data_IF_656537103653
#
_entry.id   IF_656537103653
#
_cell.length_a   1.000
_cell.length_b   1.000
_cell.length_c   1.000
_cell.angle_alpha   90.00
_cell.angle_beta   90.00
_cell.angle_gamma   90.00
#
_symmetry.space_group_name_H-M   'P 1'
#
loop_
_entity.id
_entity.type
_entity.pdbx_description
1 polymer ?
#
# COMPACT_ATOMS: atom_id res chain seq x y z
N UNK A 1 38.77 11.13 20.00
CA UNK A 1 37.35 11.15 20.53
C UNK A 1 36.62 12.54 20.76
N UNK A 2 37.95 13.34 21.04
CA UNK A 2 37.43 14.89 21.12
C UNK A 2 36.99 15.90 19.74
N UNK A 3 37.16 15.55 18.99
CA UNK A 3 37.57 16.37 17.08
C UNK A 3 36.32 15.84 16.90
N UNK A 4 36.20 14.61 17.08
CA UNK A 4 34.54 14.24 16.02
C UNK A 4 33.55 14.82 17.13
N UNK A 5 33.54 15.18 18.95
CA UNK A 5 32.18 15.12 19.50
C UNK A 5 31.80 16.83 19.62
N UNK A 6 33.25 17.76 19.29
CA UNK A 6 32.58 19.20 19.10
C UNK A 6 32.76 19.39 17.92
N UNK A 7 32.79 18.78 16.77
CA UNK A 7 32.59 19.73 15.37
C UNK A 7 31.45 19.18 14.69
N UNK A 8 30.87 17.72 15.08
CA UNK A 8 29.55 17.18 14.10
C UNK A 8 28.54 17.14 15.63
N UNK A 9 27.50 17.71 15.16
CA UNK A 9 26.31 17.62 16.31
C UNK A 9 25.90 15.72 15.62
N UNK A 10 26.74 14.47 16.57
CA UNK A 10 26.72 13.59 15.67
C UNK A 10 25.57 12.91 16.52
N UNK A 11 24.58 13.27 17.95
CA UNK A 11 23.60 12.97 18.76
C UNK A 11 22.72 14.07 18.78
N UNK A 12 22.47 15.27 17.78
CA UNK A 12 21.46 16.28 18.24
C UNK A 12 20.52 15.82 17.16
N UNK A 13 19.41 15.91 17.96
CA UNK A 13 18.29 15.63 17.38
C UNK A 13 17.76 13.95 17.46
N UNK A 14 19.08 13.35 17.56
CA UNK A 14 19.32 11.97 18.04
C UNK A 14 17.79 11.55 19.25
N UNK A 15 17.69 12.07 20.32
CA UNK A 15 16.48 12.06 21.47
C UNK A 15 15.38 12.20 20.50
N UNK A 16 14.69 13.20 19.85
CA UNK A 16 13.88 13.64 18.73
C UNK A 16 13.35 12.17 17.76
N UNK A 17 14.70 11.63 17.04
CA UNK A 17 14.28 10.87 16.15
C UNK A 17 13.91 9.28 16.96
N UNK A 18 14.53 9.00 17.94
CA UNK A 18 14.21 8.22 18.87
C UNK A 18 12.89 8.21 19.27
N UNK A 19 12.36 8.87 19.81
CA UNK A 19 11.13 9.30 20.05
C UNK A 19 10.17 9.18 19.16
N UNK A 20 10.43 9.79 17.94
CA UNK A 20 9.41 9.70 16.61
C UNK A 20 9.56 8.32 16.16
N UNK A 21 10.59 7.73 16.29
CA UNK A 21 10.82 6.28 15.54
C UNK A 21 10.08 5.68 17.11
N UNK A 22 10.07 5.42 18.42
CA UNK A 22 9.32 4.67 19.10
C UNK A 22 7.86 4.92 18.75
N UNK A 23 7.09 6.54 18.31
CA UNK A 23 5.70 6.43 18.11
C UNK A 23 5.46 5.22 16.75
N UNK A 24 6.08 6.01 16.07
CA UNK A 24 6.02 4.77 14.66
C UNK A 24 5.65 3.25 15.16
N UNK A 25 6.89 3.12 15.64
CA UNK A 25 7.11 1.51 16.48
C UNK A 25 5.84 1.49 17.29
N UNK A 26 5.21 1.90 17.84
CA UNK A 26 3.94 2.15 18.40
C UNK A 26 2.32 1.84 17.31
N UNK A 27 2.14 2.72 16.41
CA UNK A 27 1.53 2.61 15.65
C UNK A 27 1.44 1.32 14.80
N UNK A 28 2.81 0.93 14.53
CA UNK A 28 2.84 -0.81 14.01
C UNK A 28 2.22 -1.53 15.09
N UNK A 29 2.88 -1.25 15.96
CA UNK A 29 2.13 -2.34 16.93
C UNK A 29 0.59 -2.09 17.64
N UNK A 30 0.80 -0.89 17.37
CA UNK A 30 -0.91 -1.36 17.73
C UNK A 30 -1.82 -1.33 16.59
N UNK A 31 -1.45 -1.20 15.44
CA UNK A 31 -1.89 -1.70 14.17
C UNK A 31 -3.64 -1.36 13.69
N UNK A 32 -3.16 0.28 13.80
CA UNK A 32 -5.12 0.49 13.94
C UNK A 32 -5.03 1.66 12.94
N UNK A 33 -6.00 1.42 11.76
CA UNK A 33 -6.57 1.85 10.95
C UNK A 33 -6.48 3.57 10.67
N UNK A 34 -6.92 4.18 11.55
CA UNK A 34 -7.30 5.40 12.04
C UNK A 34 -5.78 6.22 12.25
N UNK A 35 -4.43 5.29 11.93
CA UNK A 35 -3.39 5.91 12.60
C UNK A 35 -2.67 5.85 11.24
N UNK A 36 -3.06 4.95 9.86
CA UNK A 36 -2.21 4.15 9.23
C UNK A 36 -2.15 5.67 8.15
N UNK A 37 -2.87 6.00 7.89
CA UNK A 37 -2.09 7.41 6.83
C UNK A 37 -0.93 8.46 7.51
N UNK A 38 -1.38 8.54 9.25
CA UNK A 38 -0.29 9.36 9.99
C UNK A 38 1.07 8.89 10.14
N UNK A 39 0.97 7.44 10.38
CA UNK A 39 2.11 6.64 10.28
C UNK A 39 3.07 6.72 9.53
N UNK A 40 2.40 6.66 8.33
CA UNK A 40 2.59 6.54 7.02
C UNK A 40 4.10 7.63 7.08
N UNK A 41 3.25 9.13 7.10
CA UNK A 41 4.22 10.62 6.79
C UNK A 41 5.15 10.46 8.15
N UNK A 42 4.47 9.95 9.38
CA UNK A 42 5.59 9.92 10.35
C UNK A 42 6.89 9.33 9.75
N UNK A 43 6.93 7.82 8.79
CA UNK A 43 7.80 7.29 8.22
C UNK A 43 8.33 8.11 7.06
N UNK A 44 7.32 8.91 6.74
CA UNK A 44 8.26 9.69 5.49
C UNK A 44 9.30 11.20 6.01
N UNK A 45 8.88 12.05 7.58
CA UNK A 45 9.29 12.67 7.93
C UNK A 45 10.58 11.78 8.75
N UNK A 46 10.56 10.79 9.15
CA UNK A 46 11.92 10.21 9.81
C UNK A 46 12.98 9.49 8.71
N UNK A 47 12.19 9.37 7.52
CA UNK A 47 13.35 8.75 6.39
C UNK A 47 13.94 10.06 6.02
N UNK A 48 13.27 11.60 5.94
CA UNK A 48 13.93 12.68 5.47
C UNK A 48 14.78 13.16 6.22
N UNK A 49 14.77 13.16 7.95
CA UNK A 49 15.64 13.24 9.01
C UNK A 49 17.00 12.12 8.84
N UNK A 50 16.96 11.00 8.59
CA UNK A 50 17.99 9.91 8.35
C UNK A 50 18.55 9.60 7.26
N UNK A 51 18.00 10.72 6.03
CA UNK A 51 18.70 10.64 4.97
C UNK A 51 19.36 12.21 5.18
N UNK A 52 19.37 13.41 5.43
CA UNK A 52 19.76 14.34 5.92
C UNK A 52 21.08 14.10 6.69
N UNK A 53 21.04 12.95 7.99
CA UNK A 53 22.27 13.08 8.86
C UNK A 53 22.94 11.90 8.13
N UNK A 54 22.56 10.82 7.40
CA UNK A 54 23.61 10.23 6.52
C UNK A 54 24.11 10.98 5.37
N UNK A 55 23.72 11.69 5.27
CA UNK A 55 24.46 12.34 4.03
C UNK A 55 25.27 13.42 4.78
N UNK A 56 25.16 14.13 5.73
CA UNK A 56 26.04 14.89 6.72
C UNK A 56 27.42 14.27 7.27
N UNK A 57 26.60 12.94 7.59
CA UNK A 57 27.97 11.78 8.46
C UNK A 57 28.53 11.26 7.24
N UNK A 58 27.98 11.09 6.13
CA UNK A 58 28.86 10.52 4.93
C UNK A 58 30.06 11.95 4.31
N UNK A 59 29.50 13.19 3.83
CA UNK A 59 30.48 14.37 3.85
C UNK A 59 31.73 14.01 4.61
N UNK A 60 31.27 14.32 5.92
CA UNK A 60 32.37 14.58 7.44
C UNK A 60 33.39 13.15 7.41
N UNK A 61 33.19 11.98 6.91
CA UNK A 61 33.55 11.09 6.98
C UNK A 61 34.29 11.60 6.03
N UNK A 62 34.24 11.76 4.64
CA UNK A 62 34.72 11.95 3.59
C UNK A 62 36.01 13.20 3.29
N UNK A 63 35.73 13.92 4.07
CA UNK A 63 36.97 15.11 4.69
C UNK A 63 37.70 15.01 5.68
N UNK A 64 37.48 13.95 6.37
CA UNK A 64 38.23 13.71 7.64
C UNK A 64 39.34 12.07 6.79
N UNK A 65 39.14 11.58 5.96
CA UNK A 65 39.54 10.68 5.49
C UNK A 65 41.13 10.67 5.35
N UNK A 66 41.29 12.77 5.03
CA UNK A 66 42.31 12.79 4.47
C UNK A 66 43.54 13.84 5.42
N UNK A 67 42.95 13.61 6.70
CA UNK A 67 43.87 13.73 8.14
C UNK A 67 44.58 12.59 8.85
N UNK A 68 45.65 12.87 8.67
CA UNK A 68 46.86 11.81 9.87
C UNK A 68 46.47 12.08 10.67
N UNK A 69 46.19 10.29 11.37
CA UNK A 69 46.06 10.21 12.84
C UNK A 69 44.37 10.45 13.57
N UNK A 70 43.65 10.65 12.27
CA UNK A 70 42.12 10.62 12.70
C UNK A 70 41.31 9.07 12.19
N UNK A 71 41.93 8.06 12.10
CA UNK A 71 41.42 6.67 11.42
C UNK A 71 40.39 6.07 12.99
N UNK A 72 41.04 6.11 13.81
CA UNK A 72 40.19 5.76 14.89
C UNK A 72 38.67 6.37 14.98
N UNK A 73 38.42 7.41 14.87
CA UNK A 73 37.74 8.46 14.99
C UNK A 73 37.09 8.28 13.44
N UNK A 74 37.43 8.29 12.37
CA UNK A 74 36.62 7.94 11.18
C UNK A 74 35.78 6.23 11.32
N UNK A 75 36.34 5.01 11.50
CA UNK A 75 36.07 4.24 11.87
C UNK A 75 34.84 4.07 12.76
N UNK A 76 34.77 4.94 14.01
CA UNK A 76 33.59 5.01 15.16
C UNK A 76 32.87 5.75 14.23
N UNK A 77 32.82 6.56 13.34
CA UNK A 77 31.63 7.09 12.55
C UNK A 77 30.99 6.64 12.14
N UNK A 78 31.71 5.61 10.86
CA UNK A 78 31.41 4.38 9.97
C UNK A 78 30.38 3.61 11.15
N UNK A 79 30.83 3.37 11.99
CA UNK A 79 29.87 2.43 12.85
C UNK A 79 28.52 2.92 13.49
N UNK A 80 28.54 4.05 13.49
CA UNK A 80 27.72 5.18 14.66
C UNK A 80 26.52 5.48 12.96
N UNK A 81 27.25 5.50 12.02
CA UNK A 81 26.35 5.75 10.47
C UNK A 81 25.85 3.96 10.49
N UNK A 82 26.19 2.77 10.64
CA UNK A 82 25.91 1.80 10.17
C UNK A 82 24.63 1.42 11.27
N UNK A 83 25.04 1.78 12.98
CA UNK A 83 24.19 1.30 13.53
C UNK A 83 22.91 2.27 13.52
N UNK A 84 22.79 3.07 12.75
CA UNK A 84 21.33 3.81 12.60
C UNK A 84 20.77 3.53 11.45
N UNK A 85 21.36 3.13 10.53
CA UNK A 85 21.11 2.15 9.24
C UNK A 85 20.54 0.90 9.62
N UNK A 86 20.88 0.35 10.31
CA UNK A 86 20.38 -1.02 10.72
C UNK A 86 19.04 -0.55 11.89
N UNK A 87 18.65 -0.06 12.65
CA UNK A 87 17.86 0.60 13.43
C UNK A 87 16.46 1.46 12.19
N UNK A 88 17.26 1.70 11.53
CA UNK A 88 15.99 2.27 10.53
C UNK A 88 15.46 1.31 9.71
N UNK A 89 16.05 0.25 9.46
CA UNK A 89 15.75 -0.76 8.57
C UNK A 89 14.99 -1.87 9.29
N UNK A 90 15.07 -1.88 10.83
CA UNK A 90 13.97 -2.77 11.17
C UNK A 90 13.02 -2.41 11.65
N UNK A 91 12.47 -0.57 11.76
CA UNK A 91 11.50 0.10 11.55
C UNK A 91 10.69 0.35 9.79
N UNK A 92 11.44 0.45 8.91
CA UNK A 92 10.87 0.29 7.51
C UNK A 92 10.80 -1.10 7.18
N UNK A 93 11.44 -2.25 7.63
CA UNK A 93 11.14 -3.43 7.17
C UNK A 93 9.78 -3.93 7.22
N UNK A 94 8.72 -3.01 8.01
CA UNK A 94 7.32 -3.74 8.46
C UNK A 94 6.48 -2.82 7.08
N UNK A 95 7.21 -2.06 6.54
CA UNK A 95 6.73 -1.23 5.20
C UNK A 95 6.45 -2.37 3.71
N UNK A 96 7.79 -3.18 3.85
CA UNK A 96 8.59 -4.08 2.76
C UNK A 96 8.26 -5.42 2.84
N UNK A 97 7.82 -6.01 4.44
CA UNK A 97 7.32 -7.19 4.61
C UNK A 97 5.71 -7.47 4.47
N UNK A 98 5.16 -8.51 3.39
CA UNK A 98 3.80 -8.71 3.31
C UNK A 98 3.73 -8.80 4.64
N UNK A 99 2.06 -8.47 5.30
CA UNK A 99 1.76 -9.19 6.49
C UNK A 99 0.28 -8.54 6.15
N UNK A 100 -0.38 -9.55 6.67
CA UNK A 100 -1.68 -9.89 5.82
C UNK A 100 -2.69 -9.55 6.98
N UNK A 101 -2.06 -9.01 8.04
CA UNK A 101 -2.59 -8.62 9.35
C UNK A 101 -2.69 -7.48 9.60
N UNK A 102 -1.62 -6.65 8.80
CA UNK A 102 -1.40 -4.91 8.71
C UNK A 102 -2.23 -4.25 7.92
N UNK A 103 -2.55 -3.23 9.02
CA UNK A 103 -3.39 -2.30 8.71
C UNK A 103 -3.29 -1.08 8.05
N UNK A 104 -1.42 -0.96 8.08
CA UNK A 104 -0.69 0.39 8.02
C UNK A 104 -0.18 0.25 6.67
N UNK A 105 0.38 -0.99 6.63
CA UNK A 105 1.48 -1.53 4.99
C UNK A 105 0.69 -1.26 4.04
N UNK A 106 -0.82 -1.28 3.74
CA UNK A 106 -1.29 -1.35 2.71
C UNK A 106 -2.04 0.23 2.42
N UNK A 107 -1.56 1.05 3.40
CA UNK A 107 -1.62 2.83 2.58
C UNK A 107 -0.57 3.27 1.95
N UNK A 108 0.90 2.65 2.40
CA UNK A 108 2.25 2.86 1.71
C UNK A 108 2.11 2.55 0.19
N UNK A 109 2.70 3.68 -0.12
CA UNK A 109 2.43 3.86 -1.89
C UNK A 109 4.00 4.50 -2.02
N UNK A 110 4.77 4.15 -2.97
CA UNK A 110 6.16 3.82 -2.73
C UNK A 110 6.17 5.20 -4.04
N UNK A 111 5.12 5.35 -4.42
CA UNK A 111 5.02 6.73 -5.67
C UNK A 111 4.74 7.88 -4.82
N UNK A 112 4.33 7.85 -3.50
CA UNK A 112 3.52 9.11 -2.92
C UNK A 112 4.57 9.42 -1.74
N UNK A 113 5.03 8.19 -1.32
CA UNK A 113 6.56 8.47 -0.11
C UNK A 113 7.46 8.25 -0.46
N UNK A 114 8.10 8.81 -1.64
CA UNK A 114 9.28 8.72 -2.52
C UNK A 114 10.54 8.93 -1.50
N UNK A 115 10.63 9.68 -0.49
CA UNK A 115 11.93 9.45 0.13
C UNK A 115 11.77 8.58 1.08
N UNK A 116 11.20 7.70 2.24
CA UNK A 116 11.16 6.61 2.65
C UNK A 116 11.03 5.49 1.24
N UNK A 117 10.52 5.69 0.24
CA UNK A 117 11.07 4.46 -0.57
C UNK A 117 12.60 4.89 -1.29
N UNK A 118 12.51 5.93 -1.81
CA UNK A 118 13.87 5.76 -1.96
C UNK A 118 15.19 5.08 -0.84
N UNK A 119 15.51 6.08 0.08
CA UNK A 119 15.96 5.93 1.08
C UNK A 119 16.31 4.77 1.81
N UNK A 120 15.16 3.50 1.78
CA UNK A 120 14.90 2.05 2.35
C UNK A 120 15.53 1.47 0.96
N UNK A 121 15.22 1.41 -0.43
CA UNK A 121 15.60 0.91 -1.53
C UNK A 121 17.01 1.17 -1.96
N UNK A 122 17.62 2.25 -2.02
CA UNK A 122 19.44 2.54 -2.14
C UNK A 122 19.77 2.40 -0.82
N UNK A 123 19.39 2.95 0.24
CA UNK A 123 20.33 2.69 1.21
C UNK A 123 20.57 1.50 2.19
N UNK A 124 19.23 1.21 2.61
CA UNK A 124 18.87 -0.06 3.52
C UNK A 124 18.64 -1.22 2.70
N UNK A 125 18.82 -1.31 1.75
CA UNK A 125 18.63 -2.45 0.81
C UNK A 125 17.51 -3.43 0.69
N UNK A 126 16.25 -2.86 1.16
CA UNK A 126 15.12 -2.92 1.49
C UNK A 126 14.01 -3.10 0.55
N UNK A 127 12.72 -3.40 0.04
CA UNK A 127 12.11 -3.38 -1.07
C UNK A 127 12.37 -3.69 -2.56
N UNK A 128 13.03 -4.37 -2.86
CA UNK A 128 13.33 -5.65 -3.73
C UNK A 128 12.73 -6.59 -4.21
N UNK A 129 11.53 -5.86 -4.69
CA UNK A 129 10.31 -7.01 -5.35
C UNK A 129 10.18 -6.24 -6.17
N UNK A 130 9.31 -6.88 -7.16
CA UNK A 130 8.42 -6.72 -8.62
C UNK A 130 7.37 -5.53 -8.52
N UNK A 131 7.77 -4.64 -9.48
CA UNK A 131 6.91 -3.22 -8.96
C UNK A 131 6.25 -3.37 -11.15
N UNK A 132 6.39 -4.48 -11.51
CA UNK A 132 6.96 -4.41 -13.18
C UNK A 132 4.69 -4.01 -13.29
N UNK A 133 4.02 -4.14 -12.42
CA UNK A 133 2.64 -3.88 -12.54
C UNK A 133 2.16 -2.59 -11.58
N UNK A 134 2.88 -1.61 -11.30
CA UNK A 134 2.81 -0.45 -10.56
C UNK A 134 2.26 0.65 -11.53
N UNK A 135 1.34 1.42 -11.39
CA UNK A 135 0.60 2.57 -11.90
C UNK A 135 -1.01 2.16 -12.13
N UNK A 136 -1.75 3.29 -13.02
CA UNK A 136 -3.08 3.02 -13.11
C UNK A 136 -3.24 2.41 -14.35
N UNK A 137 -4.39 1.41 -13.65
CA UNK A 137 -5.24 0.44 -14.74
C UNK A 137 -6.19 0.29 -15.16
N UNK A 138 -6.78 0.17 -16.20
CA UNK A 138 -8.24 -0.19 -16.46
C UNK A 138 -8.46 -2.06 -16.28
N UNK A 139 -9.32 -2.24 -15.33
CA UNK A 139 -9.04 -3.89 -14.76
C UNK A 139 -10.45 -4.54 -15.58
N UNK A 140 -10.07 -4.92 -16.87
CA UNK A 140 -10.93 -5.40 -17.81
C UNK A 140 -11.44 -7.04 -17.13
N UNK A 141 -13.04 -7.04 -17.15
CA UNK A 141 -13.17 -8.15 -16.68
C UNK A 141 -14.03 -8.24 -18.55
N UNK A 142 -14.17 -10.16 -18.42
CA UNK A 142 -14.51 -10.82 -19.14
C UNK A 142 -15.19 -10.04 -20.51
N UNK A 143 -15.15 -9.83 -21.92
CA UNK A 143 -16.42 -9.83 -23.24
C UNK A 143 -15.64 -8.00 -23.12
N UNK A 144 -14.70 -7.49 -22.85
CA UNK A 144 -14.58 -6.31 -22.97
C UNK A 144 -15.04 -5.08 -21.61
N UNK A 145 -15.36 -5.56 -20.72
CA UNK A 145 -16.21 -4.92 -19.74
C UNK A 145 -14.66 -4.08 -18.55
N UNK A 146 -15.34 -3.09 -18.55
CA UNK A 146 -13.96 -1.91 -17.51
C UNK A 146 -14.74 -2.34 -15.62
N UNK A 147 -13.99 -2.51 -15.07
CA UNK A 147 -14.27 -2.66 -13.79
C UNK A 147 -14.27 -1.32 -13.24
N UNK A 148 -15.49 -0.91 -12.64
CA UNK A 148 -16.08 0.42 -12.08
C UNK A 148 -16.52 0.28 -10.60
N UNK A 149 -17.21 1.40 -10.30
CA UNK A 149 -17.78 1.63 -8.98
C UNK A 149 -19.11 2.57 -8.76
N UNK A 150 -19.64 1.96 -8.26
CA UNK A 150 -20.83 2.86 -8.35
C UNK A 150 -21.37 3.29 -6.93
N UNK A 151 -22.05 4.47 -6.93
CA UNK A 151 -22.43 4.85 -5.47
C UNK A 151 -23.57 3.89 -5.13
N UNK A 152 -24.24 3.76 -3.93
CA UNK A 152 -25.49 3.26 -3.12
C UNK A 152 -26.52 3.86 -3.99
N UNK A 153 -27.46 2.74 -5.14
CA UNK A 153 -28.46 3.01 -5.73
C UNK A 153 -29.82 2.83 -4.36
N UNK A 154 -30.28 3.79 -4.45
CA UNK A 154 -31.68 3.81 -3.24
C UNK A 154 -32.52 2.03 -3.41
N UNK A 155 -32.22 2.18 -4.20
CA UNK A 155 -33.39 0.61 -4.73
C UNK A 155 -32.12 -0.96 -4.75
N UNK A 156 -31.25 -0.92 -4.15
CA UNK A 156 -30.18 -1.92 -4.59
C UNK A 156 -28.73 -1.43 -3.45
N UNK A 157 -29.24 -2.53 -2.33
CA UNK A 157 -28.21 -2.41 -0.98
C UNK A 157 -27.11 -3.74 -1.27
N UNK A 158 -25.95 -2.98 -1.29
CA UNK A 158 -25.42 -4.86 -1.12
C UNK A 158 -24.63 -4.88 0.43
N UNK A 159 -24.40 -3.44 1.16
CA UNK A 159 -23.84 -3.63 2.48
C UNK A 159 -24.00 -2.63 3.06
N UNK A 160 -24.13 -2.44 4.23
CA UNK A 160 -23.66 -0.93 4.76
C UNK A 160 -23.15 0.07 4.42
N UNK A 161 -23.78 1.38 4.10
CA UNK A 161 -23.37 2.74 3.23
C UNK A 161 -21.88 2.46 2.49
N UNK A 162 -21.25 1.64 2.01
CA UNK A 162 -20.35 1.45 1.19
C UNK A 162 -20.40 1.63 -0.75
N UNK A 163 -20.17 2.10 -1.45
CA UNK A 163 -19.85 1.98 -2.88
C UNK A 163 -19.74 0.64 -3.11
N UNK A 164 -20.28 -0.12 -4.39
CA UNK A 164 -20.29 -1.60 -4.82
C UNK A 164 -19.75 -1.07 -5.95
N UNK A 165 -18.56 -2.49 -6.69
CA UNK A 165 -17.88 -2.19 -8.03
C UNK A 165 -19.33 -3.10 -8.67
N UNK A 166 -18.78 -2.63 -10.24
CA UNK A 166 -19.55 -3.60 -11.35
C UNK A 166 -19.01 -3.20 -12.54
N UNK A 167 -19.74 -3.79 -13.96
CA UNK A 167 -18.81 -4.20 -14.46
C UNK A 167 -19.63 -2.74 -15.42
N UNK A 168 -19.03 -2.46 -16.34
CA UNK A 168 -19.32 -1.70 -17.36
C UNK A 168 -18.52 -1.83 -19.17
N UNK A 169 -19.14 -2.25 -19.98
CA UNK A 169 -19.07 -2.24 -21.22
C UNK A 169 -18.60 -0.76 -21.61
N UNK A 170 -17.16 -0.86 -21.79
CA UNK A 170 -15.99 0.03 -22.22
C UNK A 170 -15.22 -0.18 -23.29
N UNK A 171 -15.40 1.21 -23.96
CA UNK A 171 -14.49 1.29 -25.65
C UNK A 171 -13.51 2.21 -25.25
N UNK A 172 -12.78 2.98 -24.38
CA UNK A 172 -12.06 4.02 -23.89
C UNK A 172 -11.50 3.64 -22.56
N UNK A 173 -10.23 4.62 -22.32
CA UNK A 173 -9.81 4.43 -21.22
C UNK A 173 -10.41 5.58 -20.00
N UNK A 174 -11.33 5.84 -20.38
CA UNK A 174 -12.11 6.42 -18.92
C UNK A 174 -12.08 6.01 -17.69
N UNK A 175 -12.19 4.64 -18.12
CA UNK A 175 -12.38 3.44 -16.29
C UNK A 175 -11.00 2.83 -16.11
N UNK A 176 -9.93 4.34 -16.53
CA UNK A 176 -8.66 3.41 -16.05
C UNK A 176 -8.05 3.99 -14.60
N UNK A 177 -8.93 3.92 -13.56
CA UNK A 177 -8.46 4.73 -12.48
C UNK A 177 -7.81 4.39 -11.22
N UNK A 178 -7.74 2.38 -11.45
CA UNK A 178 -7.46 1.53 -10.23
C UNK A 178 -5.96 2.21 -10.54
N UNK A 179 -5.25 2.55 -9.42
CA UNK A 179 -3.63 2.25 -9.50
C UNK A 179 -3.39 0.77 -8.30
N UNK A 180 -2.62 0.18 -8.86
CA UNK A 180 -1.74 -0.66 -7.94
C UNK A 180 -0.77 -0.88 -7.49
N UNK A 181 -0.64 -0.54 -6.35
CA UNK A 181 0.53 -0.59 -5.55
C UNK A 181 1.34 -1.95 -4.79
N UNK A 182 2.17 -1.68 -5.60
CA UNK A 182 3.26 -3.02 -5.19
C UNK A 182 3.65 -3.46 -3.70
N UNK A 183 3.59 -4.54 -3.15
CA UNK A 183 4.05 -4.93 -1.36
C UNK A 183 5.10 -5.70 -1.52
N UNK A 184 5.46 -6.24 -2.50
CA UNK A 184 5.96 -7.80 -3.13
C UNK A 184 5.15 -9.28 -2.91
N UNK A 185 5.84 -10.28 -3.58
CA UNK A 185 5.20 -11.41 -3.34
C UNK A 185 3.86 -11.31 -4.36
N UNK A 186 3.73 -10.68 -5.43
CA UNK A 186 2.51 -10.47 -6.11
C UNK A 186 1.32 -9.67 -5.13
N UNK A 187 1.65 -9.05 -4.45
CA UNK A 187 0.87 -8.30 -3.40
C UNK A 187 0.29 -7.49 -3.35
N UNK A 188 -0.53 -6.62 -3.96
CA UNK A 188 -0.67 -5.35 -4.22
C UNK A 188 -2.20 -4.49 -3.06
N UNK A 189 -2.06 -3.26 -3.02
CA UNK A 189 -3.06 -2.46 -2.37
C UNK A 189 -3.63 -1.77 -4.21
N UNK A 190 -5.10 -1.63 -4.17
CA UNK A 190 -5.55 -1.42 -5.42
C UNK A 190 -6.46 -0.48 -4.68
N UNK A 191 -6.39 0.98 -5.79
CA UNK A 191 -7.05 2.24 -4.99
C UNK A 191 -7.61 2.86 -6.17
N UNK A 192 -8.37 3.46 -5.74
CA UNK A 192 -9.56 4.16 -6.74
C UNK A 192 -8.85 5.91 -6.76
N UNK A 193 -8.28 6.05 -8.02
CA UNK A 193 -8.19 7.28 -8.25
C UNK A 193 -9.08 8.19 -9.56
N UNK A 194 -9.82 7.53 -9.01
CA UNK A 194 -11.37 8.47 -10.39
C UNK A 194 -11.64 9.71 -9.64
N UNK A 195 -11.46 10.55 -10.62
CA UNK A 195 -11.90 12.34 -10.29
C UNK A 195 -11.05 13.03 -8.98
N UNK A 196 -9.91 12.39 -8.93
CA UNK A 196 -9.22 12.65 -7.87
C UNK A 196 -8.92 13.93 -8.10
N UNK A 197 -8.07 14.66 -9.14
CA UNK A 197 -7.95 16.24 -9.01
C UNK A 197 -9.20 16.93 -8.44
N UNK A 198 -10.57 16.69 -9.03
CA UNK A 198 -11.95 17.27 -8.58
C UNK A 198 -11.81 16.99 -7.08
N UNK A 199 -11.18 16.30 -6.27
CA UNK A 199 -12.00 15.39 -5.21
C UNK A 199 -13.33 15.62 -4.72
N UNK A 200 -13.57 14.23 -5.93
CA UNK A 200 -14.82 13.22 -6.23
C UNK A 200 -14.31 12.20 -5.02
N UNK A 201 -16.07 11.95 -4.90
CA UNK A 201 -16.38 10.81 -3.57
C UNK A 201 -15.36 9.72 -3.98
N UNK A 202 -14.94 8.87 -2.85
CA UNK A 202 -14.08 7.88 -2.72
C UNK A 202 -12.80 7.85 -3.66
N UNK A 203 -12.13 8.75 -4.30
CA UNK A 203 -10.63 8.99 -4.37
C UNK A 203 -10.07 9.02 -3.09
N UNK A 204 -8.84 7.84 -3.45
CA UNK A 204 -8.06 7.06 -2.31
C UNK A 204 -8.67 6.16 -1.76
N UNK A 205 -10.00 5.81 -2.04
CA UNK A 205 -10.73 4.60 -1.04
C UNK A 205 -9.34 3.54 -1.64
N UNK A 206 -9.40 2.28 -1.04
CA UNK A 206 -9.12 0.92 -1.53
C UNK A 206 -9.92 0.08 -1.80
N UNK A 207 -9.96 -0.64 -3.24
CA UNK A 207 -10.69 -1.81 -2.93
C UNK A 207 -10.87 -2.91 -1.84
N UNK A 208 -12.20 -2.71 -1.43
CA UNK A 208 -12.26 -3.21 -0.10
C UNK A 208 -13.62 -4.62 -0.17
N UNK A 209 -13.89 -5.12 0.76
CA UNK A 209 -14.95 -5.92 0.51
C UNK A 209 -15.93 -6.12 2.05
N UNK A 210 -16.78 -6.06 1.51
CA UNK A 210 -18.17 -6.47 2.72
C UNK A 210 -18.94 -7.68 3.08
N UNK A 211 -19.01 -8.29 3.87
CA UNK A 211 -19.68 -9.24 4.62
C UNK A 211 -21.34 -9.26 4.34
N UNK A 212 -22.18 -9.44 3.70
CA UNK A 212 -23.42 -9.59 3.94
C UNK A 212 -23.97 -11.47 3.08
N UNK A 213 -24.42 -11.82 4.49
CA UNK A 213 -24.56 -13.00 5.24
C UNK A 213 -23.46 -13.93 4.90
N UNK A 214 -23.35 -15.06 4.13
CA UNK A 214 -22.46 -16.23 3.32
C UNK A 214 -21.70 -15.32 2.35
N UNK A 215 -21.75 -14.13 1.76
CA UNK A 215 -21.29 -13.58 0.50
C UNK A 215 -20.02 -12.48 0.83
N UNK A 216 -19.65 -12.47 0.01
CA UNK A 216 -18.45 -11.22 0.64
C UNK A 216 -18.54 -10.09 -0.93
N UNK A 217 -19.14 -9.14 -0.60
CA UNK A 217 -19.16 -8.03 -1.97
C UNK A 217 -18.38 -6.87 -1.84
N UNK A 218 -17.61 -6.62 -2.94
CA UNK A 218 -16.45 -5.76 -3.32
C UNK A 218 -17.03 -4.87 -3.71
N UNK A 219 -16.19 -3.51 -2.57
CA UNK A 219 -16.75 -1.96 -2.81
C UNK A 219 -15.56 -0.76 -2.84
N UNK A 220 -15.48 -0.28 -1.96
CA UNK A 220 -14.88 0.90 -1.62
C UNK A 220 -14.76 1.49 0.03
N UNK A 221 -13.64 1.00 0.10
CA UNK A 221 -13.78 1.77 1.69
C UNK A 221 -11.76 2.53 2.32
N UNK A 222 -11.92 3.38 3.09
CA UNK A 222 -11.26 4.67 3.23
C UNK A 222 -10.44 3.80 4.19
N UNK A 223 -11.04 2.86 5.31
CA UNK A 223 -11.13 1.99 6.52
C UNK A 223 -10.93 0.60 6.89
N UNK A 224 -10.67 0.27 5.66
CA UNK A 224 -10.74 -1.23 5.77
C UNK A 224 -9.76 -1.60 4.77
N UNK A 225 -8.71 -1.40 4.75
CA UNK A 225 -7.27 -1.82 3.81
C UNK A 225 -7.63 -3.39 3.20
N UNK A 226 -7.41 -3.80 2.01
CA UNK A 226 -7.17 -5.32 1.80
C UNK A 226 -6.01 -5.38 1.12
N UNK A 227 -5.61 -6.55 0.76
CA UNK A 227 -4.34 -6.54 0.16
C UNK A 227 -4.65 -7.74 -0.87
N UNK A 228 -4.21 -7.68 -2.20
CA UNK A 228 -5.01 -8.20 -3.08
C UNK A 228 -3.09 -9.14 -3.37
N UNK A 229 -3.55 -10.52 -3.55
CA UNK A 229 -2.66 -11.22 -4.67
C UNK A 229 -3.09 -10.85 -6.21
N UNK A 230 -2.34 -10.92 -7.08
CA UNK A 230 -2.24 -10.44 -8.48
C UNK A 230 -1.73 -11.16 -9.47
N UNK A 231 -1.73 -12.47 -9.75
CA UNK A 231 -0.93 -13.14 -10.86
C UNK A 231 -1.63 -14.11 -11.98
N UNK A 232 -1.12 -14.62 -13.14
CA UNK A 232 -1.19 -14.62 -14.09
C UNK A 232 -0.68 -14.13 -15.11
N UNK A 233 -0.45 -14.30 -16.65
CA UNK A 233 0.37 -13.51 -17.37
C UNK A 233 -0.72 -12.28 -18.34
N UNK A 234 -1.24 -12.72 -19.39
CA UNK A 234 -2.37 -11.95 -19.91
C UNK A 234 -3.63 -11.76 -19.16
N UNK A 235 -4.51 -12.63 -18.95
CA UNK A 235 -5.57 -13.17 -17.98
C UNK A 235 -4.54 -13.49 -16.17
N UNK A 236 -5.40 -12.58 -14.98
CA UNK A 236 -4.87 -12.74 -13.87
C UNK A 236 -6.52 -13.06 -13.47
N UNK A 237 -6.06 -13.82 -11.98
CA UNK A 237 -6.74 -13.52 -11.32
C UNK A 237 -6.63 -12.34 -9.70
N UNK A 238 -7.12 -12.08 -9.55
CA UNK A 238 -7.01 -10.95 -8.09
C UNK A 238 -7.65 -11.26 -7.12
N UNK A 239 -6.79 -11.85 -5.97
CA UNK A 239 -7.24 -12.49 -4.52
C UNK A 239 -6.96 -12.35 -3.76
N UNK A 240 -8.03 -12.38 -2.95
CA UNK A 240 -8.16 -11.82 -1.44
C UNK A 240 -7.08 -12.13 -0.64
N UNK A 241 -6.01 -11.54 0.37
CA UNK A 241 -5.48 -12.04 1.25
C UNK A 241 -5.63 -11.16 2.82
N UNK A 242 -6.85 -10.47 2.71
CA UNK A 242 -6.82 -9.76 3.62
C UNK A 242 -7.01 -11.08 5.24
N UNK A 243 -6.10 -11.21 6.46
CA UNK A 243 -6.40 -11.98 7.51
C UNK A 243 -6.19 -13.26 7.10
N UNK A 244 -5.40 -13.74 5.88
CA UNK A 244 -4.69 -14.99 5.22
C UNK A 244 -4.08 -15.65 6.14
N UNK A 245 -3.74 -16.89 6.59
CA UNK A 245 -4.91 -17.86 6.12
C UNK A 245 -6.23 -18.31 7.34
N UNK A 246 -6.55 -17.11 7.86
CA UNK A 246 -7.63 -17.31 9.47
C UNK A 246 -8.26 -17.14 9.18
N UNK A 247 -9.04 -16.29 7.94
CA UNK A 247 -10.10 -15.63 7.48
C UNK A 247 -11.16 -16.49 6.33
N UNK A 248 -12.51 -16.49 6.96
CA UNK A 248 -13.21 -17.57 5.63
C UNK A 248 -13.29 -17.19 4.51
N UNK A 249 -13.35 -15.57 3.95
CA UNK A 249 -12.59 -15.26 2.42
C UNK A 249 -11.28 -14.77 1.82
N UNK A 250 -10.62 -15.56 3.21
CA UNK A 250 -9.00 -15.82 2.46
C UNK A 250 -8.98 -16.59 1.32
N UNK A 251 -8.44 -16.44 0.53
CA UNK A 251 -7.50 -17.05 -0.48
C UNK A 251 -8.84 -17.11 -1.84
N UNK A 252 -10.17 -16.38 -1.53
CA UNK A 252 -11.46 -16.15 -2.57
C UNK A 252 -10.58 -15.41 -3.72
N UNK A 253 -11.28 -15.59 -4.84
CA UNK A 253 -10.85 -14.27 -6.04
C UNK A 253 -12.26 -13.39 -6.05
N UNK A 254 -11.80 -12.29 -6.15
CA UNK A 254 -12.40 -11.00 -6.83
C UNK A 254 -13.24 -12.04 -8.51
N UNK A 255 -14.00 -12.06 -8.01
CA UNK A 255 -15.26 -12.02 -9.35
C UNK A 255 -16.50 -11.35 -9.67
N UNK A 256 -17.49 -11.27 -10.87
CA UNK A 256 -18.10 -10.45 -11.20
C UNK A 256 -19.47 -11.60 -11.29
N UNK A 257 -20.47 -11.75 -10.39
CA UNK A 257 -21.61 -12.45 -10.34
C UNK A 257 -22.67 -11.46 -10.40
N UNK A 258 -23.84 -12.39 -10.64
CA UNK A 258 -25.30 -11.67 -11.20
C UNK A 258 -25.64 -11.70 -9.52
N UNK A 259 -25.73 -10.61 -8.81
CA UNK A 259 -26.73 -10.47 -7.61
C UNK A 259 -28.46 -9.91 -8.02
N UNK A 260 -29.22 -10.99 -8.07
CA UNK A 260 -30.97 -10.54 -8.01
C UNK A 260 -30.93 -10.33 -6.84
N UNK A 261 -32.07 -8.93 -6.73
CA UNK A 261 -32.80 -8.62 -5.70
C UNK A 261 -33.62 -8.64 -5.79
N UNK A 262 -35.08 -9.06 -4.62
CA UNK A 262 -36.43 -9.45 -4.87
C UNK A 262 -36.88 -8.56 -4.13
N UNK A 263 -37.78 -7.50 -4.95
CA UNK A 263 -38.70 -6.53 -4.05
C UNK A 263 -40.20 -6.93 -4.01
N UNK A 264 -40.59 -6.57 -3.03
CA UNK A 264 -41.95 -7.33 -2.10
C UNK A 264 -43.01 -6.39 -3.31
N UNK A 265 -42.81 -5.27 -3.98
CA UNK A 265 -44.11 -4.35 -4.99
C UNK A 265 -43.23 -4.16 -5.92
N UNK A 266 -42.00 -4.58 -6.66
CA UNK A 266 -41.88 -4.41 -7.53
C UNK A 266 -40.90 -5.03 -8.73
N UNK A 267 -41.32 -6.23 -8.68
CA UNK A 267 -40.20 -7.58 -9.13
C UNK A 267 -39.01 -7.64 -8.76
N UNK A 268 -38.37 -8.36 -9.52
CA UNK A 268 -36.74 -8.44 -9.14
C UNK A 268 -35.54 -7.87 -10.16
N UNK A 269 -35.11 -7.39 -9.71
CA UNK A 269 -34.02 -6.63 -10.59
C UNK A 269 -32.60 -7.46 -10.37
N UNK A 270 -32.01 -7.41 -11.20
CA UNK A 270 -30.34 -7.72 -10.66
C UNK A 270 -29.48 -7.54 -11.65
N UNK A 271 -28.02 -7.44 -10.81
CA UNK A 271 -27.33 -6.05 -11.23
C UNK A 271 -25.78 -7.62 -11.30
N UNK A 272 -24.69 -7.50 -12.15
CA UNK A 272 -23.44 -7.51 -12.02
C UNK A 272 -22.63 -6.88 -11.16
N UNK A 273 -22.29 -7.52 -9.82
CA UNK A 273 -21.33 -6.92 -8.69
C UNK A 273 -20.28 -7.78 -8.16
N UNK A 274 -19.11 -7.14 -8.18
CA UNK A 274 -17.79 -7.46 -7.43
C UNK A 274 -18.11 -8.55 -6.34
N UNK A 275 -17.57 -9.44 -6.55
CA UNK A 275 -18.27 -10.42 -5.28
C UNK A 275 -17.19 -11.74 -4.81
N UNK A 276 -16.18 -12.08 -3.76
CA UNK A 276 -15.34 -12.52 -3.62
C UNK A 276 -16.13 -14.40 -3.82
N UNK A 277 -15.50 -15.48 -4.43
CA UNK A 277 -15.75 -16.41 -4.79
C UNK A 277 -14.73 -17.38 -4.91
N UNK A 278 -14.79 -18.90 -4.38
CA UNK A 278 -13.90 -20.20 -4.46
C UNK A 278 -13.16 -19.69 -6.01
N UNK A 279 -11.75 -19.98 -5.99
CA UNK A 279 -11.17 -20.09 -7.19
C UNK A 279 -11.67 -21.56 -7.95
N UNK A 280 -11.42 -21.40 -9.13
CA UNK A 280 -11.87 -22.11 -10.13
C UNK A 280 -11.29 -22.43 -11.45
N UNK A 281 -9.76 -21.94 -10.87
CA UNK A 281 -8.44 -22.10 -11.98
C UNK A 281 -8.64 -21.29 -13.06
N UNK A 282 -9.79 -20.47 -13.22
CA UNK A 282 -9.76 -19.25 -14.48
C UNK A 282 -9.76 -17.76 -14.13
N UNK A 283 -8.90 -17.13 -15.01
CA UNK A 283 -8.42 -15.94 -15.23
C UNK A 283 -9.42 -15.02 -15.75
N UNK A 284 -9.97 -14.17 -14.82
CA UNK A 284 -11.05 -13.12 -14.95
C UNK A 284 -10.51 -11.93 -15.61
N UNK A 285 -9.24 -10.99 -15.62
CA UNK A 285 -8.85 -10.12 -15.51
C UNK A 285 -7.77 -9.79 -15.96
N UNK A 286 -7.94 -8.53 -17.37
CA UNK A 286 -6.70 -8.03 -17.64
C UNK A 286 -6.26 -6.76 -17.15
N UNK A 287 -5.34 -6.60 -17.50
CA UNK A 287 -4.72 -5.37 -17.06
C UNK A 287 -4.28 -4.38 -18.04
N UNK A 288 -4.91 -3.09 -17.79
CA UNK A 288 -4.86 -2.40 -19.65
C UNK A 288 -4.02 -0.83 -18.82
N UNK A 289 -2.97 -1.13 -18.70
CA UNK A 289 -1.82 0.23 -18.35
C UNK A 289 -2.42 0.87 -19.09
N UNK A 290 -2.97 2.49 -18.23
CA UNK A 290 -3.14 3.91 -18.51
C UNK A 290 -1.90 4.27 -19.25
N UNK A 291 -2.16 4.87 -20.34
CA UNK A 291 -0.98 5.52 -21.31
C UNK A 291 -1.61 7.05 -21.25
#
# INVERSE_FOLDING_TARGET
MQLASIRVPMTQGAEFMGELASVILKMFKDNKVSDAKKCIKYCELYATLTSIRDMILTQFISMSSNVKNVQNDVNGLIGYRQNFRDGTKALFEKLYTVDYFSNIMPYFDPDDSTVTDTYSTVMLNLGKYDRSLSGQYCLQYEGNKDFEWQRKEGWFELTDERPYTTVRSSTNNLNCFWKLIPHGKSTYSIVNKYKCDKKYDYCDAMLSWDSDDNKAYVGLDYKDPVLWEIAGNDWRYIRNKWHCPSHKFCDKDLRVLYRRETRVFRGSKGLLVGQLALPDGKYYWKLRKRT
#
